data_IF_439378837536
#
_entry.id   IF_439378837536
#
_cell.length_a   1.000
_cell.length_b   1.000
_cell.length_c   1.000
_cell.angle_alpha   90.00
_cell.angle_beta   90.00
_cell.angle_gamma   90.00
#
_symmetry.space_group_name_H-M   'P 1'
#
loop_
_entity.id
_entity.type
_entity.pdbx_description
1 polymer ?
#
# COMPACT_ATOMS: atom_id res chain seq x y z
N UNK A 1 52.61 40.67 -28.45
CA UNK A 1 52.23 41.55 -27.09
C UNK A 1 53.18 40.62 -25.82
N UNK A 2 54.22 42.21 -25.31
CA UNK A 2 54.91 41.36 -24.45
C UNK A 2 54.11 41.25 -22.73
N UNK A 3 54.18 40.47 -21.97
CA UNK A 3 53.72 39.98 -20.91
C UNK A 3 54.90 40.95 -20.18
N UNK A 4 54.56 42.55 -19.56
CA UNK A 4 55.26 43.02 -18.62
C UNK A 4 55.31 42.60 -17.31
N UNK A 5 56.24 41.78 -17.01
CA UNK A 5 56.19 41.21 -14.90
C UNK A 5 56.20 42.12 -14.55
N UNK A 6 55.11 42.19 -13.41
CA UNK A 6 55.04 43.13 -12.32
C UNK A 6 56.11 42.34 -11.01
N UNK A 7 56.65 44.30 -11.04
CA UNK A 7 57.12 43.69 -9.76
C UNK A 7 57.29 43.32 -8.49
N UNK A 8 57.82 42.52 -8.20
CA UNK A 8 57.64 41.60 -6.77
C UNK A 8 58.32 42.67 -5.87
N UNK A 9 57.53 43.52 -5.27
CA UNK A 9 57.90 44.57 -3.66
C UNK A 9 57.99 43.19 -3.25
N UNK A 10 59.69 43.35 -2.67
CA UNK A 10 60.08 42.69 -1.56
C UNK A 10 58.92 42.85 -0.39
N UNK A 11 57.75 42.64 0.31
CA UNK A 11 57.14 42.90 0.94
C UNK A 11 57.70 42.79 2.72
N UNK A 12 58.62 43.92 3.29
CA UNK A 12 59.28 43.38 4.41
C UNK A 12 58.26 43.25 5.30
N UNK A 13 59.06 41.97 6.25
CA UNK A 13 58.04 41.30 7.13
C UNK A 13 57.61 42.77 8.49
N UNK A 14 56.48 42.51 8.49
CA UNK A 14 55.70 43.37 9.75
C UNK A 14 56.48 43.75 10.43
N UNK A 15 56.47 44.92 10.94
CA UNK A 15 57.18 45.33 12.01
C UNK A 15 56.27 45.22 13.25
N UNK A 16 56.40 43.71 13.77
CA UNK A 16 55.12 43.64 15.02
C UNK A 16 55.29 44.40 15.85
N UNK A 17 55.22 45.34 16.41
CA UNK A 17 55.11 45.61 17.84
C UNK A 17 55.26 44.90 19.72
N UNK A 18 55.99 44.95 20.22
CA UNK A 18 55.74 44.00 21.63
C UNK A 18 54.38 43.83 21.79
N UNK A 19 53.87 45.11 21.98
CA UNK A 19 52.35 44.67 22.71
C UNK A 19 51.39 44.22 21.67
N UNK A 20 51.87 44.11 20.20
CA UNK A 20 50.76 43.36 18.98
C UNK A 20 51.09 42.16 19.33
N UNK A 21 52.36 41.80 19.72
CA UNK A 21 52.44 40.09 19.54
C UNK A 21 51.46 39.63 21.01
N UNK A 22 51.91 40.63 21.86
CA UNK A 22 51.40 39.93 23.17
C UNK A 22 49.84 39.86 22.55
N UNK A 23 48.86 40.58 22.36
CA UNK A 23 47.81 40.90 21.93
C UNK A 23 47.33 39.71 20.95
N UNK A 24 48.10 39.45 19.84
CA UNK A 24 47.89 38.37 19.30
C UNK A 24 47.95 37.04 20.18
N UNK A 25 48.69 36.71 20.91
CA UNK A 25 49.33 35.41 21.72
C UNK A 25 48.27 35.14 22.53
N UNK A 26 47.32 36.36 23.22
CA UNK A 26 46.52 36.34 24.24
C UNK A 26 45.32 35.67 23.07
N UNK A 27 44.89 36.45 22.00
CA UNK A 27 43.79 36.03 21.19
C UNK A 27 43.37 34.34 21.16
N UNK A 28 44.85 34.43 20.22
CA UNK A 28 44.91 32.97 20.08
C UNK A 28 45.17 31.91 21.55
N UNK A 29 44.98 31.86 22.63
CA UNK A 29 45.17 31.29 23.43
C UNK A 29 43.54 31.53 24.02
N UNK A 30 43.05 32.51 23.74
CA UNK A 30 41.65 32.48 24.18
C UNK A 30 40.66 31.80 22.99
N UNK A 31 41.06 31.37 21.74
CA UNK A 31 40.59 30.76 21.02
C UNK A 31 41.10 28.91 21.15
N UNK A 32 41.67 28.76 21.75
CA UNK A 32 42.39 27.27 21.88
C UNK A 32 41.46 27.10 23.35
N UNK A 33 41.79 27.64 24.05
CA UNK A 33 40.71 27.47 25.28
C UNK A 33 39.56 27.69 25.25
N UNK A 34 38.70 28.48 24.47
CA UNK A 34 37.15 28.13 24.20
C UNK A 34 36.80 27.36 23.63
N UNK A 35 37.65 26.50 22.34
CA UNK A 35 37.55 25.79 21.50
C UNK A 35 37.19 24.36 22.21
N UNK A 36 38.44 24.58 23.07
CA UNK A 36 38.60 23.69 23.83
C UNK A 36 37.48 23.01 25.01
N UNK A 37 37.13 24.25 25.61
CA UNK A 37 35.98 24.14 26.28
C UNK A 37 34.37 23.34 25.89
N UNK A 38 34.00 24.10 24.31
CA UNK A 38 33.12 23.52 23.70
C UNK A 38 33.10 22.07 22.97
N UNK A 39 34.17 21.56 22.98
CA UNK A 39 34.17 20.44 23.04
C UNK A 39 34.43 19.99 21.31
N UNK A 40 34.66 21.01 20.64
CA UNK A 40 34.55 21.78 19.30
C UNK A 40 35.82 20.15 18.55
N UNK A 41 35.73 19.46 17.97
CA UNK A 41 36.37 19.07 17.16
C UNK A 41 36.46 19.13 15.49
N UNK A 42 37.29 19.32 15.02
CA UNK A 42 37.31 19.93 13.18
C UNK A 42 36.16 19.60 12.31
N UNK A 43 35.04 18.32 12.60
CA UNK A 43 33.88 18.78 12.44
C UNK A 43 32.54 18.66 13.29
N UNK A 44 32.88 19.73 14.33
CA UNK A 44 31.79 20.23 15.46
C UNK A 44 30.91 20.91 14.81
N UNK A 45 29.48 21.90 15.72
CA UNK A 45 28.60 22.79 15.05
C UNK A 45 29.16 24.29 15.31
N UNK A 46 29.03 24.35 13.23
CA UNK A 46 30.13 25.63 13.03
C UNK A 46 29.29 26.81 13.42
N UNK A 47 28.28 26.69 14.19
CA UNK A 47 27.72 27.96 14.76
C UNK A 47 28.19 28.04 16.30
N UNK A 48 29.40 27.31 17.18
CA UNK A 48 29.65 27.85 17.90
C UNK A 48 30.67 28.13 17.58
N UNK A 49 31.72 27.85 16.70
CA UNK A 49 32.87 28.27 16.30
C UNK A 49 32.83 29.72 15.47
N UNK A 50 31.27 30.00 15.04
CA UNK A 50 31.32 31.51 14.59
C UNK A 50 31.27 31.99 15.36
N UNK A 51 30.37 31.64 16.83
CA UNK A 51 30.76 32.84 17.98
C UNK A 51 31.80 33.24 18.83
N UNK A 52 32.51 32.37 18.97
CA UNK A 52 34.07 32.33 19.12
C UNK A 52 34.87 33.24 18.20
N UNK A 53 34.65 32.98 16.97
CA UNK A 53 36.08 33.95 16.06
C UNK A 53 35.14 35.32 15.68
N UNK A 54 33.57 35.57 15.99
CA UNK A 54 32.84 36.84 15.65
C UNK A 54 33.36 37.79 16.69
N UNK A 55 33.79 37.28 18.19
CA UNK A 55 33.79 37.82 19.93
C UNK A 55 35.17 38.32 19.65
N UNK A 56 36.25 36.91 18.95
CA UNK A 56 37.53 37.48 18.79
C UNK A 56 38.22 39.00 17.87
N UNK A 57 36.90 38.86 16.78
CA UNK A 57 37.28 40.02 15.91
C UNK A 57 36.82 41.10 16.14
N UNK A 58 35.06 41.33 16.99
CA UNK A 58 35.38 42.14 17.57
C UNK A 58 36.19 42.72 18.74
N UNK A 59 36.78 42.27 19.31
CA UNK A 59 37.78 42.37 19.99
C UNK A 59 39.39 42.76 19.26
N UNK A 60 39.23 42.66 17.79
CA UNK A 60 40.37 43.04 16.89
C UNK A 60 40.17 44.56 16.43
N UNK A 61 38.77 44.71 16.00
CA UNK A 61 38.28 45.75 15.91
C UNK A 61 38.65 47.00 17.15
N UNK A 62 38.24 46.79 18.45
CA UNK A 62 38.59 47.54 19.10
C UNK A 62 40.16 47.43 19.15
N UNK A 63 40.83 46.68 19.30
CA UNK A 63 42.25 47.05 19.31
C UNK A 63 43.32 47.61 18.66
N UNK A 64 42.38 47.44 17.17
CA UNK A 64 43.04 48.34 15.76
C UNK A 64 42.44 49.46 15.39
N UNK A 65 42.52 50.67 16.18
CA UNK A 65 41.62 51.50 15.83
C UNK A 65 42.34 52.40 14.43
N UNK A 66 43.22 52.46 14.02
CA UNK A 66 43.42 53.03 13.12
C UNK A 66 42.28 52.38 11.60
N UNK A 67 41.70 51.24 11.55
CA UNK A 67 40.83 50.86 10.72
C UNK A 67 40.19 50.22 10.86
N UNK A 68 39.92 50.80 11.97
CA UNK A 68 38.41 50.10 12.88
C UNK A 68 37.13 50.70 11.81
N UNK A 69 37.41 51.59 11.35
CA UNK A 69 36.03 52.15 10.62
C UNK A 69 35.99 50.87 9.13
N UNK A 70 36.56 50.46 8.33
CA UNK A 70 37.09 49.31 7.04
C UNK A 70 36.63 48.35 8.12
N UNK A 71 37.28 47.83 9.04
CA UNK A 71 37.11 46.34 9.55
C UNK A 71 35.76 46.03 10.55
N UNK A 72 34.86 46.94 10.88
CA UNK A 72 33.61 47.21 11.11
C UNK A 72 32.64 46.80 9.86
N UNK A 73 33.23 48.00 8.72
CA UNK A 73 32.06 47.45 7.28
C UNK A 73 32.23 46.26 7.00
N UNK A 74 33.31 46.02 6.64
CA UNK A 74 33.96 44.04 6.51
C UNK A 74 33.04 43.71 7.44
N UNK A 75 32.84 43.71 8.45
CA UNK A 75 31.97 42.49 9.58
C UNK A 75 30.77 42.85 9.66
N UNK A 76 30.33 43.74 9.15
CA UNK A 76 28.89 44.04 9.05
C UNK A 76 27.95 43.75 7.30
N UNK A 77 29.10 43.72 6.09
CA UNK A 77 28.65 42.81 5.35
C UNK A 77 29.00 40.98 5.48
N UNK A 78 29.94 40.51 5.89
CA UNK A 78 30.11 39.39 6.59
C UNK A 78 28.74 38.85 7.12
N UNK A 79 28.36 39.68 8.07
CA UNK A 79 27.50 39.49 9.38
C UNK A 79 25.99 39.46 8.48
N UNK A 80 26.14 40.17 7.42
CA UNK A 80 24.65 40.49 6.50
C UNK A 80 24.16 39.32 5.54
N UNK A 81 25.37 38.57 4.99
CA UNK A 81 25.78 37.70 4.01
C UNK A 81 25.57 36.18 4.69
N UNK A 82 26.14 35.99 6.02
CA UNK A 82 25.92 34.57 6.88
C UNK A 82 24.15 34.67 7.28
N UNK A 83 23.56 36.08 7.83
CA UNK A 83 22.12 36.21 8.08
C UNK A 83 21.40 35.77 6.91
N UNK A 84 21.62 35.98 5.56
CA UNK A 84 20.59 35.53 4.81
C UNK A 84 20.61 33.98 4.44
N UNK A 85 22.17 33.60 4.58
CA UNK A 85 22.35 31.91 3.91
C UNK A 85 21.69 31.31 5.41
N UNK A 86 21.61 32.07 6.86
CA UNK A 86 20.83 30.73 7.94
C UNK A 86 19.19 31.05 7.64
N UNK A 87 18.84 32.39 7.31
CA UNK A 87 17.46 32.83 6.60
C UNK A 87 17.18 31.53 5.36
N UNK A 88 17.98 31.62 4.38
CA UNK A 88 17.64 30.87 3.36
C UNK A 88 17.33 29.29 3.32
N UNK A 89 18.68 29.11 4.37
CA UNK A 89 18.76 27.45 4.70
C UNK A 89 17.14 26.85 4.96
N UNK A 90 16.97 27.98 5.98
CA UNK A 90 15.08 27.78 7.24
C UNK A 90 14.06 27.90 6.10
N UNK A 91 13.96 28.62 5.41
CA UNK A 91 13.04 28.60 4.52
C UNK A 91 12.82 27.90 3.42
N UNK A 92 14.49 27.11 2.77
CA UNK A 92 13.92 25.65 1.95
C UNK A 92 13.97 24.30 3.25
N UNK A 93 14.36 24.43 3.96
CA UNK A 93 13.82 23.32 4.77
C UNK A 93 12.34 23.39 5.12
N UNK A 94 12.11 24.75 5.59
CA UNK A 94 10.20 24.41 5.63
C UNK A 94 9.71 24.51 4.33
N UNK A 95 9.68 24.91 3.37
CA UNK A 95 9.34 24.96 2.18
C UNK A 95 8.81 23.20 1.31
N UNK A 96 10.28 22.44 1.73
CA UNK A 96 10.35 21.42 1.43
C UNK A 96 9.97 20.33 2.70
N UNK A 97 9.85 20.53 3.72
CA UNK A 97 9.09 19.64 5.16
C UNK A 97 7.59 20.50 4.36
N UNK A 98 6.99 21.37 4.21
CA UNK A 98 5.37 21.69 3.55
C UNK A 98 5.55 21.05 2.42
N UNK A 99 6.14 20.65 0.86
CA UNK A 99 5.86 19.69 0.28
C UNK A 99 5.88 18.14 0.35
N UNK A 100 7.02 18.13 1.24
CA UNK A 100 6.76 16.49 1.63
C UNK A 100 5.32 16.42 2.30
N UNK A 101 4.76 17.10 3.21
CA UNK A 101 3.43 16.79 3.88
C UNK A 101 2.13 16.82 2.82
N UNK A 102 2.46 18.06 1.69
CA UNK A 102 1.64 17.89 0.43
C UNK A 102 1.64 16.95 -0.68
N UNK A 103 3.12 16.03 -0.59
CA UNK A 103 3.05 15.30 -1.25
C UNK A 103 2.53 13.92 -0.63
N UNK A 104 2.45 13.65 0.25
CA UNK A 104 2.14 12.56 0.82
C UNK A 104 0.59 12.42 1.17
N UNK A 105 -0.05 13.70 1.34
CA UNK A 105 -1.11 13.94 1.74
C UNK A 105 -2.40 13.63 0.48
N UNK A 106 -2.05 13.82 -1.00
CA UNK A 106 -2.89 13.80 -1.95
C UNK A 106 -3.56 12.07 -2.12
N UNK A 107 -3.00 11.27 -1.99
CA UNK A 107 -2.95 9.69 -2.49
C UNK A 107 -4.46 8.97 -1.68
N UNK A 108 -3.88 9.10 -0.52
CA UNK A 108 -5.16 8.20 0.13
C UNK A 108 -6.32 9.19 0.51
N UNK A 109 -6.86 10.51 0.51
CA UNK A 109 -7.97 11.38 0.47
C UNK A 109 -8.45 11.39 -1.05
N UNK A 110 -7.47 11.41 -2.21
CA UNK A 110 -8.30 11.00 -3.07
C UNK A 110 -9.08 9.73 -3.43
N UNK A 111 -7.96 8.68 -2.93
CA UNK A 111 -8.61 7.24 -3.04
C UNK A 111 -9.90 7.49 -2.23
N UNK A 112 -9.86 7.66 -0.74
CA UNK A 112 -11.13 7.83 0.11
C UNK A 112 -12.17 8.89 -0.69
N UNK A 113 -11.98 9.66 -1.58
CA UNK A 113 -13.24 10.75 -2.49
C UNK A 113 -13.53 9.76 -3.33
N UNK A 114 -12.38 9.04 -3.70
CA UNK A 114 -13.28 8.40 -5.11
C UNK A 114 -13.45 7.11 -4.51
N UNK A 115 -13.86 6.19 -3.21
CA UNK A 115 -14.23 5.21 -3.34
C UNK A 115 -15.74 5.89 -2.32
N UNK A 116 -15.65 7.21 -1.78
CA UNK A 116 -16.74 7.24 -1.43
C UNK A 116 -18.11 7.22 -2.60
N UNK A 117 -17.79 8.11 -4.12
CA UNK A 117 -18.37 8.47 -4.65
C UNK A 117 -18.84 7.20 -5.54
N UNK A 118 -17.49 6.28 -5.65
CA UNK A 118 -18.44 4.75 -5.86
C UNK A 118 -19.17 3.88 -5.12
N UNK A 119 -19.49 3.77 -3.66
CA UNK A 119 -20.07 3.31 -2.71
C UNK A 119 -21.15 3.89 -3.23
N UNK A 120 -21.56 5.15 -3.02
CA UNK A 120 -22.47 5.90 -3.46
C UNK A 120 -23.23 5.60 -4.64
N UNK A 121 -22.86 5.13 -5.53
CA UNK A 121 -22.85 5.29 -7.20
C UNK A 121 -23.50 3.33 -6.64
N UNK A 122 -23.01 2.93 -5.90
CA UNK A 122 -23.49 1.22 -5.28
C UNK A 122 -24.98 1.15 -5.02
N UNK A 123 -25.13 1.49 -3.77
CA UNK A 123 -25.86 2.29 -2.92
C UNK A 123 -27.16 2.33 -3.54
N UNK A 124 -26.94 3.65 -4.70
CA UNK A 124 -28.22 3.93 -5.31
C UNK A 124 -28.51 2.64 -6.64
N UNK A 125 -27.94 2.12 -7.08
CA UNK A 125 -28.09 0.62 -7.95
C UNK A 125 -28.99 -0.12 -6.99
N UNK A 126 -28.27 -0.37 -5.34
CA UNK A 126 -28.93 -1.51 -4.62
C UNK A 126 -30.43 -0.68 -4.31
N UNK A 127 -30.51 -0.11 -4.03
CA UNK A 127 -32.01 0.52 -3.59
C UNK A 127 -32.64 0.77 -4.73
N UNK A 128 -32.60 0.50 -5.89
CA UNK A 128 -33.63 0.69 -7.42
C UNK A 128 -33.48 -0.36 -7.18
N UNK A 129 -32.80 -1.75 -7.18
CA UNK A 129 -32.53 -2.66 -7.26
C UNK A 129 -34.31 -3.52 -5.88
N UNK A 130 -33.66 -3.13 -4.93
CA UNK A 130 -34.45 -3.10 -4.13
C UNK A 130 -35.89 -3.00 -4.40
N UNK A 131 -36.15 -1.99 -4.55
CA UNK A 131 -37.33 -0.77 -4.27
C UNK A 131 -37.96 -1.72 -5.77
N UNK A 132 -37.80 -2.16 -7.05
CA UNK A 132 -38.13 -3.11 -7.78
C UNK A 132 -38.65 -4.24 -7.74
N UNK A 133 -37.49 -5.18 -6.68
CA UNK A 133 -38.08 -6.16 -6.18
C UNK A 133 -39.13 -6.40 -4.94
N UNK A 134 -39.26 -5.14 -4.57
CA UNK A 134 -40.24 -5.10 -3.19
C UNK A 134 -41.90 -4.80 -4.32
N UNK A 135 -41.37 -4.05 -5.28
CA UNK A 135 -43.11 -3.70 -6.18
C UNK A 135 -43.33 -5.22 -6.87
N UNK A 136 -42.59 -6.17 -7.34
CA UNK A 136 -43.04 -7.40 -8.02
C UNK A 136 -43.66 -8.47 -6.98
N UNK A 137 -42.50 -8.19 -5.58
CA UNK A 137 -43.42 -9.08 -4.18
C UNK A 137 -44.75 -8.67 -3.96
N UNK A 138 -45.09 -6.93 -3.91
CA UNK A 138 -46.63 -6.26 -4.00
C UNK A 138 -47.44 -6.80 -4.71
N UNK A 139 -46.95 -7.01 -6.15
CA UNK A 139 -47.71 -7.61 -7.33
C UNK A 139 -48.28 -8.60 -6.97
N UNK A 140 -46.87 -9.99 -6.55
CA UNK A 140 -47.42 -11.41 -6.21
C UNK A 140 -48.25 -11.52 -4.96
N UNK A 141 -48.02 -10.74 -4.13
CA UNK A 141 -48.80 -10.82 -2.91
C UNK A 141 -50.39 -10.18 -3.33
N UNK A 142 -50.45 -9.35 -4.33
CA UNK A 142 -51.81 -8.85 -4.99
C UNK A 142 -52.66 -10.09 -5.21
N UNK A 143 -51.51 -10.54 -6.67
CA UNK A 143 -52.14 -11.74 -7.17
C UNK A 143 -52.66 -13.13 -6.42
N UNK A 144 -51.76 -12.95 -5.48
CA UNK A 144 -52.26 -14.54 -4.44
C UNK A 144 -53.74 -14.19 -3.79
N UNK A 145 -53.48 -12.80 -3.08
CA UNK A 145 -55.04 -12.70 -2.60
C UNK A 145 -55.92 -12.41 -3.71
N UNK A 146 -55.75 -12.28 -4.78
CA UNK A 146 -57.09 -12.43 -6.07
C UNK A 146 -57.15 -14.32 -6.30
N UNK A 147 -56.01 -14.27 -6.14
CA UNK A 147 -56.13 -16.29 -6.47
C UNK A 147 -57.05 -16.65 -5.07
N UNK A 148 -56.89 -16.10 -3.99
CA UNK A 148 -57.06 -17.05 -2.41
C UNK A 148 -58.88 -16.45 -2.34
N UNK A 149 -58.85 -15.26 -2.71
CA UNK A 149 -60.19 -14.74 -2.64
C UNK A 149 -61.39 -15.33 -3.92
N UNK A 150 -60.56 -15.94 -5.15
CA UNK A 150 -61.43 -16.76 -5.83
C UNK A 150 -61.25 -18.25 -5.70
N UNK A 151 -60.55 -18.97 -5.38
CA UNK A 151 -60.40 -19.90 -4.16
C UNK A 151 -61.10 -20.15 -3.17
N UNK A 152 -61.23 -19.22 -2.02
CA UNK A 152 -62.17 -19.06 -0.97
C UNK A 152 -63.60 -19.32 -1.64
N UNK A 153 -64.11 -18.63 -2.61
CA UNK A 153 -65.47 -18.93 -3.68
C UNK A 153 -65.11 -20.77 -4.68
N UNK A 154 -64.19 -20.92 -4.62
CA UNK A 154 -63.97 -22.69 -4.62
C UNK A 154 -63.92 -23.98 -3.90
N UNK A 155 -63.44 -23.34 -2.85
CA UNK A 155 -63.19 -24.56 -2.05
C UNK A 155 -64.69 -24.98 -0.69
N UNK A 156 -65.59 -23.70 -0.76
CA UNK A 156 -66.80 -23.88 -0.53
C UNK A 156 -67.96 -24.62 -1.18
N UNK A 157 -67.34 -24.79 -2.31
CA UNK A 157 -68.31 -25.64 -3.23
C UNK A 157 -67.54 -26.68 -3.97
N UNK A 158 -67.62 -27.57 -2.83
CA UNK A 158 -67.31 -28.87 -3.04
C UNK A 158 -68.55 -29.70 -4.20
N UNK A 159 -68.69 -29.27 -5.01
CA UNK A 159 -69.84 -29.80 -5.94
C UNK A 159 -69.07 -30.85 -5.77
N UNK A 160 -70.28 -32.08 -5.56
CA UNK A 160 -69.85 -33.75 -5.57
C UNK A 160 -70.45 -33.72 -7.20
N UNK A 161 -71.02 -32.97 -7.95
CA UNK A 161 -71.56 -33.27 -8.89
C UNK A 161 -70.08 -33.16 -10.40
N UNK A 162 -68.93 -32.58 -9.78
CA UNK A 162 -67.54 -32.28 -10.37
C UNK A 162 -66.87 -32.99 -10.84
N UNK A 163 -67.00 -33.96 -12.07
CA UNK A 163 -66.35 -35.51 -12.42
C UNK A 163 -64.56 -35.08 -11.71
N UNK A 164 -64.16 -36.33 -11.24
CA UNK A 164 -62.81 -36.00 -11.06
C UNK A 164 -61.60 -36.04 -12.33
N UNK A 165 -60.64 -34.75 -11.78
CA UNK A 165 -60.01 -34.56 -13.06
C UNK A 165 -59.16 -35.49 -13.78
N UNK A 166 -59.37 -35.28 -15.39
CA UNK A 166 -58.77 -36.09 -16.48
C UNK A 166 -59.60 -37.41 -16.03
N UNK A 167 -61.28 -37.49 -15.79
CA UNK A 167 -61.77 -38.84 -15.81
C UNK A 167 -63.38 -37.92 -16.50
N UNK A 168 -64.13 -39.01 -17.35
CA UNK A 168 -65.43 -38.17 -17.78
C UNK A 168 -66.45 -38.50 -16.63
N UNK A 169 -67.80 -38.19 -16.81
CA UNK A 169 -68.27 -38.58 -15.97
C UNK A 169 -69.00 -39.84 -15.77
N UNK A 170 -69.02 -40.52 -16.69
CA UNK A 170 -69.61 -41.41 -17.21
C UNK A 170 -68.50 -42.62 -16.49
N UNK A 171 -67.45 -42.64 -16.81
CA UNK A 171 -65.82 -43.64 -16.07
C UNK A 171 -65.95 -42.85 -14.53
N UNK A 172 -66.22 -41.94 -14.03
CA UNK A 172 -66.75 -41.63 -12.45
C UNK A 172 -67.91 -42.08 -11.81
N UNK A 173 -68.87 -42.78 -12.96
CA UNK A 173 -69.36 -43.78 -11.84
C UNK A 173 -69.20 -45.36 -12.23
N UNK A 174 -67.97 -45.40 -13.15
CA UNK A 174 -67.93 -47.23 -13.32
C UNK A 174 -66.56 -47.76 -12.26
N UNK A 175 -66.89 -48.38 -11.60
CA UNK A 175 -65.67 -49.14 -10.59
C UNK A 175 -64.63 -49.33 -10.92
N UNK A 176 -64.95 -49.89 -12.29
CA UNK A 176 -63.33 -50.83 -13.01
C UNK A 176 -62.58 -49.26 -12.98
N UNK A 177 -63.42 -48.37 -14.07
CA UNK A 177 -62.20 -47.40 -14.45
C UNK A 177 -61.61 -46.17 -13.20
N UNK A 178 -62.46 -46.23 -11.86
CA UNK A 178 -62.21 -45.43 -10.78
C UNK A 178 -60.84 -46.39 -10.30
N UNK A 179 -60.54 -47.82 -10.17
CA UNK A 179 -59.65 -48.80 -9.70
C UNK A 179 -58.48 -48.35 -10.77
N UNK A 180 -58.40 -48.30 -12.27
CA UNK A 180 -57.63 -48.10 -12.93
C UNK A 180 -57.09 -46.84 -13.21
N UNK A 181 -58.07 -45.77 -12.71
CA UNK A 181 -57.67 -44.71 -12.09
C UNK A 181 -56.26 -44.37 -10.84
N UNK A 182 -57.01 -44.84 -9.84
CA UNK A 182 -56.39 -44.91 -8.51
C UNK A 182 -55.25 -45.96 -8.72
N UNK A 183 -55.05 -46.63 -9.79
CA UNK A 183 -53.49 -47.68 -9.97
C UNK A 183 -52.65 -46.95 -10.83
N UNK A 184 -53.09 -46.25 -11.52
CA UNK A 184 -52.38 -45.19 -12.16
C UNK A 184 -52.13 -43.69 -11.25
N UNK A 185 -52.79 -43.35 -10.43
CA UNK A 185 -52.03 -42.21 -9.44
C UNK A 185 -50.99 -42.97 -8.80
N UNK A 186 -51.30 -44.34 -8.22
CA UNK A 186 -50.39 -44.64 -7.08
C UNK A 186 -49.05 -44.82 -7.58
N UNK A 187 -48.87 -45.64 -9.19
CA UNK A 187 -47.78 -45.38 -10.16
C UNK A 187 -47.12 -43.98 -10.26
N UNK A 188 -47.86 -43.44 -10.43
CA UNK A 188 -47.51 -41.75 -10.67
C UNK A 188 -46.82 -41.05 -9.47
N UNK A 189 -47.42 -41.61 -8.14
CA UNK A 189 -46.55 -41.26 -7.39
C UNK A 189 -45.40 -41.86 -6.54
N UNK A 190 -45.43 -43.00 -6.55
CA UNK A 190 -44.32 -43.93 -6.52
C UNK A 190 -43.34 -43.32 -7.60
N UNK A 191 -43.24 -43.26 -9.15
CA UNK A 191 -42.45 -42.70 -9.72
C UNK A 191 -41.73 -41.29 -9.47
N UNK A 192 -43.12 -40.14 -9.18
CA UNK A 192 -42.37 -38.93 -8.52
C UNK A 192 -41.92 -38.75 -6.84
N UNK A 193 -42.13 -39.79 -6.27
CA UNK A 193 -41.21 -40.49 -4.76
C UNK A 193 -40.23 -40.94 -5.43
N UNK A 194 -39.65 -41.64 -6.80
CA UNK A 194 -38.30 -42.35 -7.08
C UNK A 194 -37.61 -41.28 -7.49
N UNK A 195 -38.29 -40.39 -8.19
CA UNK A 195 -37.27 -38.85 -9.10
C UNK A 195 -36.86 -38.32 -7.88
N UNK A 196 -37.83 -38.06 -7.00
CA UNK A 196 -37.48 -36.90 -5.83
C UNK A 196 -36.22 -37.46 -4.95
N UNK A 197 -36.20 -38.63 -4.62
CA UNK A 197 -34.97 -39.06 -4.19
C UNK A 197 -33.56 -39.27 -4.95
N UNK A 198 -33.87 -39.50 -5.91
CA UNK A 198 -32.53 -39.65 -7.20
C UNK A 198 -31.88 -38.36 -7.37
N UNK A 199 -32.85 -37.31 -7.21
CA UNK A 199 -32.75 -35.50 -8.15
C UNK A 199 -32.30 -34.83 -7.13
N UNK A 200 -33.02 -34.81 -5.65
CA UNK A 200 -33.12 -34.10 -5.16
C UNK A 200 -32.35 -34.62 -3.25
N UNK A 201 -31.51 -33.77 -2.99
CA UNK A 201 -30.43 -33.86 -1.55
C UNK A 201 -31.11 -33.30 -0.62
N UNK A 202 -31.59 -34.53 0.57
CA UNK A 202 -31.97 -33.79 2.29
C UNK A 202 -31.17 -31.98 1.95
N UNK A 203 -31.94 -31.43 2.44
CA UNK A 203 -31.42 -30.23 2.56
C UNK A 203 -30.84 -30.00 4.41
N UNK A 204 -30.52 -30.71 4.71
CA UNK A 204 -29.65 -31.66 6.21
C UNK A 204 -28.16 -31.91 5.52
N UNK A 205 -28.38 -32.62 4.83
CA UNK A 205 -27.04 -33.57 3.60
C UNK A 205 -26.29 -31.89 3.09
N UNK A 206 -27.06 -31.35 2.91
CA UNK A 206 -26.39 -29.96 2.09
C UNK A 206 -25.85 -29.19 2.72
N UNK A 207 -26.57 -28.78 3.79
CA UNK A 207 -25.69 -27.87 4.70
C UNK A 207 -24.73 -29.12 5.54
N UNK A 208 -24.36 -30.18 5.92
CA UNK A 208 -23.26 -30.69 6.73
C UNK A 208 -22.18 -30.37 5.26
N UNK A 209 -22.76 -30.69 4.31
CA UNK A 209 -21.66 -30.26 3.12
C UNK A 209 -21.02 -28.92 2.92
N UNK A 210 -21.75 -28.17 2.75
CA UNK A 210 -21.68 -26.86 3.10
C UNK A 210 -20.45 -26.73 4.22
N UNK A 211 -20.78 -26.71 5.27
CA UNK A 211 -19.78 -26.97 6.45
C UNK A 211 -18.12 -27.25 5.83
N UNK A 212 -18.62 -28.48 5.48
CA UNK A 212 -17.36 -29.68 5.62
C UNK A 212 -16.38 -28.43 4.51
N UNK A 213 -16.91 -28.09 3.43
CA UNK A 213 -16.75 -27.33 2.55
C UNK A 213 -15.72 -26.24 2.72
N UNK A 214 -15.98 -25.22 4.03
CA UNK A 214 -15.62 -24.34 4.60
C UNK A 214 -14.96 -24.63 4.97
N UNK A 215 -14.53 -25.68 5.77
CA UNK A 215 -13.42 -25.99 6.92
C UNK A 215 -12.49 -26.54 6.24
N UNK A 216 -12.93 -27.20 4.65
CA UNK A 216 -11.65 -27.70 4.07
C UNK A 216 -10.67 -26.31 3.00
N UNK A 217 -11.46 -25.46 2.73
CA UNK A 217 -11.10 -24.06 2.39
C UNK A 217 -9.96 -23.53 3.51
N UNK A 218 -10.17 -23.25 4.69
CA UNK A 218 -9.92 -22.51 5.09
C UNK A 218 -7.94 -23.66 5.44
N UNK A 219 -8.86 -24.40 5.86
CA UNK A 219 -7.13 -25.83 5.99
C UNK A 219 -6.28 -25.33 4.90
N UNK A 220 -6.94 -25.28 3.93
CA UNK A 220 -6.44 -24.92 2.09
C UNK A 220 -5.64 -23.48 2.54
N UNK A 221 -6.34 -22.66 2.75
CA UNK A 221 -5.71 -21.73 3.03
C UNK A 221 -4.19 -21.24 3.79
N UNK A 222 -4.49 -21.57 5.40
CA UNK A 222 -3.56 -22.01 5.82
C UNK A 222 -2.35 -22.40 5.54
N UNK A 223 -2.43 -24.20 4.87
CA UNK A 223 -1.77 -24.41 4.23
C UNK A 223 -0.63 -23.40 3.36
N UNK A 224 -1.33 -22.87 1.92
CA UNK A 224 -0.87 -22.03 1.23
C UNK A 224 -0.15 -21.24 1.82
N UNK A 225 -0.71 -20.34 2.96
CA UNK A 225 -0.17 -19.06 3.64
C UNK A 225 1.68 -19.76 4.05
N UNK A 226 1.29 -20.97 4.73
CA UNK A 226 2.90 -21.45 5.27
C UNK A 226 3.46 -21.80 4.34
N UNK A 227 2.99 -22.41 3.10
CA UNK A 227 3.78 -23.01 1.85
C UNK A 227 4.85 -21.21 1.44
N UNK A 228 4.29 -20.17 0.80
CA UNK A 228 4.66 -19.07 0.58
C UNK A 228 5.50 -18.77 1.40
N UNK A 229 5.31 -18.81 3.29
CA UNK A 229 6.20 -18.03 3.87
C UNK A 229 7.85 -19.07 4.00
N UNK A 230 7.48 -20.32 3.64
CA UNK A 230 8.54 -21.08 4.10
C UNK A 230 9.20 -21.49 1.91
N UNK A 231 8.67 -21.10 1.34
CA UNK A 231 9.45 -20.93 -0.19
C UNK A 231 9.95 -19.05 -0.15
N UNK A 232 9.60 -18.18 0.77
CA UNK A 232 10.23 -17.05 0.68
C UNK A 232 11.50 -16.94 1.12
N UNK A 233 11.73 -17.85 2.54
CA UNK A 233 12.49 -18.20 3.08
C UNK A 233 13.26 -19.30 2.63
N UNK A 234 13.22 -20.23 1.76
CA UNK A 234 14.17 -21.02 0.85
C UNK A 234 14.88 -19.84 0.10
N UNK A 235 13.88 -19.12 -0.83
CA UNK A 235 14.68 -18.18 -1.75
C UNK A 235 15.65 -17.65 -1.03
N UNK A 236 15.51 -17.00 0.10
CA UNK A 236 16.58 -15.65 0.98
C UNK A 236 17.33 -16.73 1.22
N UNK A 237 17.62 -18.32 1.87
CA UNK A 237 18.61 -18.91 1.89
C UNK A 237 19.62 -19.39 0.56
N UNK A 238 19.02 -19.35 -0.11
CA UNK A 238 19.35 -19.91 -1.83
C UNK A 238 20.43 -18.56 -1.60
N UNK A 239 19.65 -17.14 -2.04
CA UNK A 239 20.59 -15.98 -2.13
C UNK A 239 21.87 -15.80 -1.47
N UNK A 240 21.55 -16.24 0.08
CA UNK A 240 22.72 -16.05 1.02
C UNK A 240 24.08 -17.20 0.54
N UNK A 241 23.47 -18.06 0.16
CA UNK A 241 24.54 -19.62 0.09
C UNK A 241 24.59 -19.53 -1.30
N UNK A 242 23.97 -18.88 -2.42
CA UNK A 242 24.76 -18.33 -3.83
C UNK A 242 26.14 -17.24 -3.39
N UNK A 243 25.72 -15.97 -2.96
CA UNK A 243 26.70 -15.32 -2.06
C UNK A 243 27.74 -15.72 -1.75
N UNK A 244 27.38 -16.63 -0.70
CA UNK A 244 28.69 -17.21 0.17
C UNK A 244 29.62 -18.22 -0.53
N UNK A 245 29.08 -18.94 -1.39
CA UNK A 245 29.95 -19.86 -2.49
C UNK A 245 30.72 -18.56 -3.19
N UNK A 246 29.61 -17.88 -3.66
CA UNK A 246 30.43 -16.87 -4.61
C UNK A 246 31.80 -15.87 -3.95
N UNK A 247 31.33 -15.68 -2.75
CA UNK A 247 32.60 -14.68 -1.60
C UNK A 247 33.42 -15.69 -1.35
N UNK A 248 33.38 -17.19 -0.85
CA UNK A 248 34.80 -18.11 -0.60
C UNK A 248 35.30 -18.28 -1.99
N UNK A 249 35.05 -18.09 -3.01
CA UNK A 249 35.20 -18.28 -4.74
C UNK A 249 36.49 -16.80 -4.93
N UNK A 250 36.02 -16.04 -4.33
CA UNK A 250 36.80 -14.50 -4.81
C UNK A 250 37.66 -14.39 -3.23
N UNK A 251 38.20 -15.52 -2.83
CA UNK A 251 39.27 -15.40 -1.92
C UNK A 251 38.98 -14.54 -0.13
N UNK A 252 37.73 -14.08 -0.48
CA UNK A 252 37.45 -13.27 0.90
C UNK A 252 37.51 -11.75 0.96
N UNK A 253 38.22 -11.45 -0.91
CA UNK A 253 38.57 -10.05 -0.55
C UNK A 253 37.79 -8.94 -0.55
N UNK A 254 36.97 -9.27 -0.12
CA UNK A 254 35.79 -7.72 0.11
C UNK A 254 34.93 -8.42 1.71
N UNK A 255 34.29 -7.33 2.55
CA UNK A 255 33.63 -8.23 3.42
C UNK A 255 31.99 -8.70 2.88
N UNK A 256 32.28 -9.72 3.18
CA UNK A 256 30.80 -10.48 2.70
C UNK A 256 29.45 -9.17 2.69
N UNK A 257 29.49 -8.33 3.90
CA UNK A 257 28.35 -7.47 3.56
C UNK A 257 28.80 -6.40 2.65
N UNK A 258 29.78 -6.28 1.87
CA UNK A 258 29.77 -5.29 0.81
C UNK A 258 29.68 -6.19 -0.26
N UNK A 259 29.61 -7.93 -0.20
CA UNK A 259 29.45 -8.56 -1.20
C UNK A 259 27.68 -8.77 -1.16
N UNK A 260 27.25 -9.20 -0.15
CA UNK A 260 25.64 -9.26 -0.14
C UNK A 260 25.13 -7.73 -0.79
N UNK A 261 25.63 -6.63 -0.30
CA UNK A 261 25.33 -5.43 -0.91
C UNK A 261 25.09 -5.28 -2.57
N UNK A 262 26.35 -5.79 -3.00
CA UNK A 262 26.72 -6.09 -4.65
C UNK A 262 25.61 -6.98 -5.40
N UNK A 263 25.14 -7.75 -4.46
CA UNK A 263 24.54 -9.46 -5.24
C UNK A 263 22.96 -8.47 -5.57
N UNK A 264 23.01 -8.03 -4.43
CA UNK A 264 21.63 -7.25 -4.28
C UNK A 264 21.32 -6.14 -5.57
N UNK A 265 22.24 -5.36 -5.26
CA UNK A 265 22.41 -4.15 -6.45
C UNK A 265 22.23 -4.93 -7.99
N UNK A 266 22.79 -5.88 -8.37
CA UNK A 266 23.27 -6.22 -9.60
C UNK A 266 21.62 -7.28 -9.82
N UNK A 267 20.71 -8.06 -9.41
CA UNK A 267 20.02 -8.68 -9.10
C UNK A 267 18.88 -8.84 -10.27
N UNK A 268 19.60 -8.23 -11.53
CA UNK A 268 18.32 -8.47 -12.65
C UNK A 268 19.05 -9.37 -13.92
N UNK A 269 20.05 -10.47 -13.12
CA UNK A 269 20.64 -11.18 -13.44
C UNK A 269 20.72 -13.04 -13.11
N UNK A 270 18.88 -13.39 -13.29
CA UNK A 270 18.39 -14.94 -13.25
C UNK A 270 16.99 -14.79 -13.70
N UNK A 271 17.21 -14.89 -14.98
CA UNK A 271 15.96 -15.30 -15.58
C UNK A 271 14.84 -15.96 -15.94
N UNK A 272 13.76 -15.63 -15.25
CA UNK A 272 12.07 -16.44 -15.15
C UNK A 272 11.98 -15.80 -13.88
N UNK A 273 12.45 -14.85 -12.90
CA UNK A 273 11.69 -14.73 -11.83
C UNK A 273 10.65 -12.78 -11.88
N UNK A 274 10.74 -12.51 -12.93
CA UNK A 274 10.33 -11.34 -13.22
C UNK A 274 8.83 -11.17 -13.08
N UNK A 275 8.34 -12.08 -12.84
CA UNK A 275 6.54 -12.19 -12.68
C UNK A 275 6.00 -12.52 -11.47
N UNK A 276 6.89 -12.45 -10.00
CA UNK A 276 7.00 -12.82 -9.04
C UNK A 276 7.71 -10.81 -8.15
N UNK A 277 8.46 -9.96 -8.86
CA UNK A 277 8.70 -8.81 -8.31
C UNK A 277 7.37 -8.13 -8.30
N UNK A 278 6.92 -8.05 -9.31
CA UNK A 278 5.22 -7.68 -9.57
C UNK A 278 4.45 -8.03 -8.55
N UNK A 279 4.85 -9.07 -7.64
CA UNK A 279 2.98 -9.68 -6.87
C UNK A 279 3.66 -9.14 -5.50
N UNK A 280 4.99 -8.24 -5.23
CA UNK A 280 5.08 -7.56 -4.17
C UNK A 280 4.94 -6.70 -3.98
N UNK A 281 4.58 -5.34 -4.84
CA UNK A 281 3.80 -4.14 -5.09
C UNK A 281 1.87 -4.70 -4.98
N UNK A 282 1.81 -4.80 -3.99
CA UNK A 282 0.06 -5.30 -3.54
C UNK A 282 -0.71 -3.57 -3.40
N UNK A 283 -0.56 -3.30 -4.27
CA UNK A 283 -1.10 -1.48 -4.57
C UNK A 283 -2.62 -2.30 -5.51
N UNK A 284 -3.67 -2.02 -4.86
CA UNK A 284 -5.17 -2.59 -4.85
C UNK A 284 -5.33 -1.39 -6.40
N UNK A 285 -5.14 -0.34 -6.65
CA UNK A 285 -5.05 0.22 -7.64
C UNK A 285 -4.54 -0.36 -9.15
N UNK A 286 -3.76 -0.92 -9.13
CA UNK A 286 -2.80 -1.51 -10.37
C UNK A 286 -3.06 -2.87 -10.47
N UNK A 287 -3.87 -3.58 -9.87
CA UNK A 287 -4.57 -4.83 -10.13
C UNK A 287 -5.40 -5.36 -11.49
N UNK A 288 -4.27 -5.62 -12.37
CA UNK A 288 -4.93 -5.98 -13.65
C UNK A 288 -5.18 -7.72 -13.73
N UNK A 289 -6.35 -7.84 -13.01
CA UNK A 289 -6.92 -9.00 -12.44
C UNK A 289 -7.72 -9.22 -14.34
N UNK A 290 -8.32 -8.15 -15.24
CA UNK A 290 -8.45 -8.97 -16.43
C UNK A 290 -6.96 -9.31 -17.34
N UNK A 291 -5.91 -8.73 -17.31
CA UNK A 291 -4.52 -9.49 -17.83
C UNK A 291 -4.23 -10.63 -17.22
N UNK A 292 -4.15 -11.13 -15.66
CA UNK A 292 -4.43 -12.02 -15.52
C UNK A 292 -5.09 -13.56 -15.87
N UNK A 293 -6.53 -12.88 -15.99
CA UNK A 293 -7.51 -13.96 -16.67
C UNK A 293 -7.35 -13.93 -18.05
N UNK A 294 -6.77 -13.27 -18.09
CA UNK A 294 -6.33 -13.84 -19.78
C UNK A 294 -5.05 -14.28 -19.87
N UNK A 295 -4.15 -14.65 -19.45
CA UNK A 295 -2.81 -15.25 -19.16
C UNK A 295 -3.65 -16.37 -18.65
N UNK A 296 -4.52 -16.82 -17.63
CA UNK A 296 -4.87 -18.59 -17.41
C UNK A 296 -5.71 -19.20 -18.83
N UNK A 297 -6.38 -18.29 -19.06
CA UNK A 297 -7.33 -18.45 -20.43
C UNK A 297 -6.28 -18.71 -22.18
N UNK A 298 -5.13 -18.01 -21.77
CA UNK A 298 -4.18 -18.55 -22.92
C UNK A 298 -3.21 -19.80 -22.74
N UNK A 299 -3.18 -19.91 -21.44
CA UNK A 299 -2.53 -20.74 -21.13
C UNK A 299 -3.48 -22.60 -21.16
N UNK A 300 -4.52 -23.02 -21.10
CA UNK A 300 -5.54 -23.49 -21.27
C UNK A 300 -5.37 -24.14 -23.28
N UNK A 301 -5.09 -22.82 -23.71
CA UNK A 301 -5.50 -23.25 -25.12
C UNK A 301 -4.69 -23.81 -26.07
N UNK A 302 -3.06 -24.65 -25.12
CA UNK A 302 -2.00 -25.07 -25.69
C UNK A 302 -1.43 -26.16 -25.09
#
# INVERSE_FOLDING_TARGET
MSVQEINKHAVLPPIISRSDKEFLERMQRYIITETERVGCNEEGPADEYYIIYRNVFDKVIEYVTAYKSILTSIKKEYDAFIETIKKSRRTAFYLHGKLKVLAGEPTALVYHRKRITQLQAKMRLIENNSSKIQLQIDEMKQLRAEYDTKEQYCIFCKDSSKPIPGMTLQESVSLDALTKYLKHLEDKYAETEQLMSKKYLPAQRKADLDEEMIVVLERRDLAENLNNELQFRHQRLQIISQALTLWVKSDMSRSFQDFMEHIQKNKDLHGEQDIVEELLEDDPGKAKEAEILLYYVERQIF
#
